data_IF_915114356180
#
_entry.id   IF_915114356180
#
_cell.length_a   1.000
_cell.length_b   1.000
_cell.length_c   1.000
_cell.angle_alpha   90.00
_cell.angle_beta   90.00
_cell.angle_gamma   90.00
#
_symmetry.space_group_name_H-M   'P 1'
#
loop_
_entity.id
_entity.type
_entity.pdbx_description
1 polymer ?
#
# COMPACT_ATOMS: atom_id res chain seq x y z
N UNK A 1 -25.94 -13.41 6.23
CA UNK A 1 -26.20 -12.97 7.67
C UNK A 1 -25.85 -11.59 8.14
N UNK A 2 -26.85 -11.37 9.53
CA UNK A 2 -26.86 -10.43 9.55
C UNK A 2 -25.77 -9.63 10.78
N UNK A 3 -25.40 -8.49 10.23
CA UNK A 3 -24.31 -7.77 11.11
C UNK A 3 -24.45 -6.43 11.33
N UNK A 4 -23.90 -5.91 12.30
CA UNK A 4 -23.92 -4.38 12.46
C UNK A 4 -22.37 -4.00 11.99
N UNK A 5 -22.58 -2.95 11.44
CA UNK A 5 -21.22 -1.94 11.22
C UNK A 5 -21.49 -0.14 10.95
N UNK A 6 -20.72 0.17 11.14
CA UNK A 6 -20.30 2.38 11.03
C UNK A 6 -20.28 2.45 9.65
N UNK A 7 -21.56 3.03 8.96
CA UNK A 7 -21.72 3.83 7.49
C UNK A 7 -21.82 5.24 7.99
N UNK A 8 -21.15 5.65 6.60
CA UNK A 8 -21.22 7.09 6.49
C UNK A 8 -22.80 6.99 5.68
N UNK A 9 -23.89 7.80 5.14
CA UNK A 9 -25.02 7.99 4.32
C UNK A 9 -24.37 8.42 3.07
N UNK A 10 -23.73 9.71 3.05
CA UNK A 10 -23.19 10.78 2.26
C UNK A 10 -22.01 11.40 2.58
N UNK A 11 -21.19 11.83 1.38
CA UNK A 11 -19.94 12.66 1.88
C UNK A 11 -19.86 12.94 3.00
N UNK A 12 -20.96 13.85 3.50
CA UNK A 12 -20.87 14.90 4.33
C UNK A 12 -21.10 14.36 5.83
N UNK A 13 -21.69 13.35 5.69
CA UNK A 13 -22.54 12.58 7.51
C UNK A 13 -21.03 12.00 7.67
N UNK A 14 -21.46 12.27 9.10
CA UNK A 14 -20.29 11.14 10.06
C UNK A 14 -20.84 9.94 9.90
N UNK A 15 -20.17 8.99 10.45
CA UNK A 15 -20.14 7.18 10.82
C UNK A 15 -21.15 7.12 11.86
N UNK A 16 -22.13 5.95 11.51
CA UNK A 16 -22.75 5.82 11.95
C UNK A 16 -23.57 4.54 12.30
N UNK A 17 -24.01 3.97 13.50
CA UNK A 17 -24.77 2.61 13.32
C UNK A 17 -25.58 1.87 12.28
N UNK A 18 -25.03 0.86 11.45
CA UNK A 18 -25.51 0.56 10.05
C UNK A 18 -25.92 -1.07 10.10
N UNK A 19 -27.50 -1.35 9.74
CA UNK A 19 -27.26 -2.81 9.67
C UNK A 19 -26.79 -3.46 8.25
N UNK A 20 -25.68 -4.34 8.43
CA UNK A 20 -25.91 -5.16 7.05
C UNK A 20 -26.32 -6.58 6.87
N UNK A 21 -26.66 -6.66 5.67
CA UNK A 21 -26.45 -8.33 5.34
C UNK A 21 -25.45 -8.55 4.54
N UNK A 22 -24.70 -9.58 5.28
CA UNK A 22 -23.49 -9.87 4.37
C UNK A 22 -23.87 -11.06 3.71
N UNK A 23 -23.67 -11.31 2.33
CA UNK A 23 -23.73 -12.86 1.58
C UNK A 23 -23.50 -14.05 2.36
N UNK A 24 -24.31 -14.86 1.54
CA UNK A 24 -24.61 -16.17 2.31
C UNK A 24 -23.13 -16.79 1.90
N UNK A 25 -22.14 -18.05 2.90
CA UNK A 25 -20.87 -18.50 2.69
C UNK A 25 -20.75 -19.33 1.51
N UNK A 26 -20.47 -19.37 0.42
CA UNK A 26 -20.01 -19.84 -0.39
C UNK A 26 -19.08 -21.22 0.14
N UNK A 27 -18.87 -22.03 -0.98
CA UNK A 27 -17.84 -23.15 -0.79
C UNK A 27 -16.60 -23.34 -0.14
N UNK A 28 -16.16 -21.64 -0.71
CA UNK A 28 -14.46 -21.52 -0.61
C UNK A 28 -14.05 -20.11 0.12
N UNK A 29 -15.61 -19.72 1.23
CA UNK A 29 -15.70 -18.22 1.91
C UNK A 29 -15.18 -18.80 3.02
N UNK A 30 -14.56 -18.20 3.99
CA UNK A 30 -14.60 -17.96 5.20
C UNK A 30 -15.12 -16.76 5.86
N UNK A 31 -16.17 -17.14 6.63
CA UNK A 31 -16.79 -15.73 7.84
C UNK A 31 -15.96 -15.55 8.84
N UNK A 32 -16.00 -14.47 9.47
CA UNK A 32 -14.77 -13.74 10.42
C UNK A 32 -15.64 -13.17 11.31
N UNK A 33 -15.72 -12.99 12.32
CA UNK A 33 -15.99 -11.75 13.72
C UNK A 33 -14.45 -11.25 13.25
N UNK A 34 -14.78 -9.73 13.50
CA UNK A 34 -13.81 -9.11 13.15
C UNK A 34 -13.63 -8.11 14.86
N UNK A 35 -12.42 -8.16 14.95
CA UNK A 35 -11.74 -8.25 16.08
C UNK A 35 -11.30 -6.90 16.17
N UNK A 36 -10.15 -6.06 14.97
CA UNK A 36 -9.37 -5.03 15.00
C UNK A 36 -9.70 -4.53 13.45
N UNK A 37 -10.00 -3.73 13.32
CA UNK A 37 -9.50 -2.82 11.89
C UNK A 37 -9.08 -1.36 11.74
N UNK A 38 -7.98 -1.43 11.41
CA UNK A 38 -7.21 -0.15 11.35
C UNK A 38 -7.80 1.07 10.43
N UNK A 39 -7.05 1.99 10.98
CA UNK A 39 -7.77 3.48 9.83
C UNK A 39 -7.10 3.84 8.87
N UNK A 40 -6.84 4.08 7.46
CA UNK A 40 -6.34 4.42 6.21
C UNK A 40 -7.08 5.97 5.92
N UNK A 41 -6.00 6.62 5.63
CA UNK A 41 -6.46 7.91 4.36
C UNK A 41 -7.23 7.57 3.82
N UNK A 42 -7.33 6.37 2.68
CA UNK A 42 -8.28 5.90 1.91
C UNK A 42 -9.77 5.32 2.22
N UNK A 43 -9.72 5.25 3.92
CA UNK A 43 -11.09 5.40 4.16
C UNK A 43 -12.06 7.01 4.25
N UNK A 44 -11.07 7.89 4.50
CA UNK A 44 -11.44 8.95 4.64
C UNK A 44 -11.93 9.90 3.89
N UNK A 45 -11.06 9.56 2.17
CA UNK A 45 -11.21 9.78 0.95
C UNK A 45 -12.14 9.12 0.72
N UNK A 46 -12.93 7.95 0.89
CA UNK A 46 -13.39 7.24 0.10
C UNK A 46 -15.11 7.51 0.83
N UNK A 47 -14.76 7.68 2.45
CA UNK A 47 -15.99 8.51 3.12
C UNK A 47 -16.92 9.55 2.77
N UNK A 48 -15.87 10.82 2.36
CA UNK A 48 -15.68 11.96 2.05
C UNK A 48 -16.09 12.04 0.51
N UNK A 49 -15.72 11.00 -0.29
CA UNK A 49 -15.83 11.14 -1.93
C UNK A 49 -14.71 12.17 -2.47
N UNK A 50 -14.05 12.06 -2.15
CA UNK A 50 -12.95 12.96 -2.60
C UNK A 50 -12.55 12.66 -3.84
N UNK A 51 -12.63 11.38 -4.14
CA UNK A 51 -12.40 10.73 -5.60
C UNK A 51 -13.41 10.78 -6.94
N UNK A 52 -14.56 11.29 -5.84
CA UNK A 52 -16.00 11.11 -7.02
C UNK A 52 -16.16 9.79 -7.05
N UNK A 53 -16.37 8.99 -6.75
CA UNK A 53 -16.56 7.65 -6.83
C UNK A 53 -17.28 6.85 -5.72
N UNK A 54 -17.24 7.13 -5.05
CA UNK A 54 -17.93 6.53 -3.54
C UNK A 54 -19.08 6.05 -3.48
N UNK A 55 -19.55 5.22 -3.67
CA UNK A 55 -21.33 4.35 -3.17
C UNK A 55 -21.77 4.44 -1.77
N UNK A 56 -22.94 5.18 -1.65
CA UNK A 56 -23.60 5.40 -0.57
C UNK A 56 -24.44 4.62 -0.41
N UNK A 57 -25.02 3.75 0.95
CA UNK A 57 -24.08 3.79 2.11
C UNK A 57 -23.08 3.19 1.93
N UNK A 58 -21.64 3.91 3.10
CA UNK A 58 -20.80 3.14 2.63
C UNK A 58 -20.31 3.35 4.17
N UNK A 59 -19.54 1.56 4.20
CA UNK A 59 -18.61 1.09 5.70
C UNK A 59 -17.20 1.02 4.98
N UNK A 60 -16.40 1.78 5.73
CA UNK A 60 -15.35 1.03 5.25
C UNK A 60 -14.42 0.54 6.23
N UNK A 61 -12.84 0.52 5.91
CA UNK A 61 -12.09 -0.62 6.66
C UNK A 61 -11.56 -1.70 5.48
N UNK A 62 -10.24 -1.52 5.89
CA UNK A 62 -9.66 -2.46 4.86
C UNK A 62 -8.46 -3.19 5.42
N UNK A 63 -8.25 -2.78 6.88
CA UNK A 63 -6.85 -3.19 7.24
C UNK A 63 -7.36 -4.03 8.58
N UNK A 64 -8.25 -5.30 8.69
CA UNK A 64 -9.17 -6.32 9.07
C UNK A 64 -7.99 -7.68 9.62
N UNK A 65 -8.60 -7.59 10.86
CA UNK A 65 -7.80 -8.68 12.02
C UNK A 65 -9.07 -9.26 11.90
N UNK A 66 -9.45 -10.64 12.37
CA UNK A 66 -10.09 -11.11 12.94
C UNK A 66 -9.91 -12.93 13.28
N UNK A 67 -11.45 -13.37 13.58
CA UNK A 67 -11.38 -14.64 14.31
C UNK A 67 -12.26 -15.59 12.85
N UNK A 68 -11.74 -16.46 12.10
CA UNK A 68 -12.72 -17.76 11.61
C UNK A 68 -14.02 -17.95 12.47
N UNK A 69 -15.06 -17.98 11.97
CA UNK A 69 -16.06 -18.34 13.20
C UNK A 69 -16.87 -19.47 12.22
N UNK A 70 -17.00 -19.25 11.00
CA UNK A 70 -17.09 -20.53 10.06
C UNK A 70 -16.71 -20.64 8.75
N UNK A 71 -16.46 -22.00 8.03
CA UNK A 71 -15.74 -22.15 6.51
C UNK A 71 -17.11 -22.99 5.97
N UNK A 72 -16.63 -22.42 4.53
CA UNK A 72 -17.12 -23.01 3.49
C UNK A 72 -16.35 -24.41 3.38
N UNK A 73 -17.75 -25.39 2.25
CA UNK A 73 -17.07 -27.04 2.38
C UNK A 73 -15.60 -27.35 1.47
N UNK A 74 -15.52 -26.44 0.97
CA UNK A 74 -14.11 -26.77 -0.12
C UNK A 74 -12.90 -25.89 0.69
N UNK A 75 -13.19 -24.67 1.74
CA UNK A 75 -12.37 -24.53 2.58
C UNK A 75 -11.33 -25.51 2.94
N UNK A 76 -9.94 -25.24 2.77
CA UNK A 76 -8.86 -26.25 3.15
C UNK A 76 -7.72 -25.72 3.98
N UNK A 77 -7.60 -23.87 4.34
CA UNK A 77 -6.27 -23.20 4.72
C UNK A 77 -6.63 -23.22 5.79
N UNK A 78 -8.07 -22.84 6.14
CA UNK A 78 -8.55 -22.46 7.34
C UNK A 78 -9.70 -23.39 8.14
N UNK A 79 -9.35 -23.38 9.77
CA UNK A 79 -10.83 -23.72 10.70
C UNK A 79 -10.86 -22.69 11.64
N UNK A 80 -12.23 -22.82 11.96
CA UNK A 80 -12.86 -22.44 13.02
C UNK A 80 -12.12 -22.07 14.15
N UNK A 81 -11.74 -20.81 14.37
CA UNK A 81 -10.76 -20.44 15.64
C UNK A 81 -9.39 -19.40 14.75
N UNK A 82 -9.08 -20.13 13.99
CA UNK A 82 -7.73 -19.29 13.66
C UNK A 82 -7.94 -17.87 13.16
N UNK A 83 -6.40 -17.30 13.83
CA UNK A 83 -6.66 -15.68 13.49
C UNK A 83 -6.94 -15.54 11.89
N UNK A 84 -7.05 -14.79 11.41
CA UNK A 84 -6.80 -14.18 9.87
C UNK A 84 -6.89 -12.66 9.51
N UNK A 85 -6.67 -12.31 8.47
CA UNK A 85 -6.25 -11.11 7.95
C UNK A 85 -6.70 -10.82 6.83
N UNK A 86 -7.60 -9.51 6.47
CA UNK A 86 -8.25 -9.16 5.48
C UNK A 86 -7.45 -7.81 4.64
N UNK A 87 -7.08 -7.80 4.03
CA UNK A 87 -6.44 -5.98 3.20
C UNK A 87 -7.78 -5.61 2.41
N UNK A 88 -6.97 -5.01 1.01
CA UNK A 88 -7.89 -4.27 0.61
C UNK A 88 -8.46 -4.72 -0.64
N UNK A 89 -8.34 -5.87 -1.01
CA UNK A 89 -9.07 -6.99 -1.75
C UNK A 89 -9.70 -8.10 -1.16
N UNK A 90 -10.90 -8.84 -1.98
CA UNK A 90 -11.88 -9.74 -1.36
C UNK A 90 -12.23 -10.54 -2.46
N UNK A 91 -11.79 -10.55 -3.61
CA UNK A 91 -12.06 -11.13 -4.92
C UNK A 91 -11.05 -11.02 -6.13
N UNK A 92 -11.64 -12.02 -7.12
CA UNK A 92 -10.84 -11.51 -8.51
C UNK A 92 -11.34 -13.09 -9.01
N UNK A 93 -11.10 -12.89 -10.20
CA UNK A 93 -11.55 -14.04 -11.41
C UNK A 93 -11.05 -15.41 -11.03
N UNK A 94 -9.91 -15.45 -10.37
CA UNK A 94 -8.75 -16.62 -9.98
C UNK A 94 -8.90 -17.73 -11.48
N UNK A 95 -8.74 -17.23 -12.48
CA UNK A 95 -8.36 -18.20 -13.79
C UNK A 95 -7.78 -17.12 -14.54
N UNK A 96 -7.78 -16.11 -14.59
CA UNK A 96 -6.57 -15.54 -15.95
C UNK A 96 -4.85 -15.42 -15.35
N UNK A 97 -4.18 -14.96 -16.49
CA UNK A 97 -3.06 -15.45 -16.16
C UNK A 97 -2.02 -14.40 -14.85
N UNK A 98 -3.00 -13.77 -14.98
CA UNK A 98 -2.30 -12.98 -12.91
C UNK A 98 -2.90 -13.42 -12.20
N UNK A 99 -4.02 -14.38 -12.06
CA UNK A 99 -4.43 -14.89 -11.05
C UNK A 99 -3.66 -16.31 -10.81
N UNK A 100 -3.69 -16.81 -11.78
CA UNK A 100 -2.84 -17.96 -11.68
C UNK A 100 -1.26 -17.84 -11.49
N UNK A 101 -0.85 -16.34 -11.48
CA UNK A 101 0.81 -16.65 -11.26
C UNK A 101 1.11 -15.84 -9.57
N UNK A 102 -0.35 -15.94 -8.85
CA UNK A 102 -0.52 -14.89 -7.43
C UNK A 102 -0.95 -13.47 -7.65
N UNK A 103 -1.22 -13.11 -8.76
CA UNK A 103 -0.64 -11.70 -8.95
C UNK A 103 -2.05 -11.12 -9.34
N UNK A 104 -3.49 -11.55 -8.55
CA UNK A 104 -4.80 -10.95 -8.40
C UNK A 104 -5.21 -9.52 -8.27
N UNK A 105 -4.39 -8.51 -7.87
CA UNK A 105 -4.23 -7.14 -8.22
C UNK A 105 -4.52 -6.60 -8.94
N UNK A 106 -3.50 -7.51 -10.18
CA UNK A 106 -3.82 -7.54 -12.11
C UNK A 106 -4.73 -8.43 -12.41
N UNK A 107 -5.79 -8.66 -11.98
CA UNK A 107 -6.77 -9.43 -12.81
C UNK A 107 -6.89 -9.02 -13.72
N UNK A 108 -6.89 -9.52 -14.84
CA UNK A 108 -7.50 -8.86 -16.29
C UNK A 108 -9.01 -8.60 -16.30
N UNK A 109 -9.73 -9.33 -15.67
CA UNK A 109 -11.41 -8.79 -15.13
C UNK A 109 -11.42 -7.97 -14.20
N UNK A 110 -10.16 -7.14 -13.42
CA UNK A 110 -10.37 -6.84 -11.75
C UNK A 110 -10.41 -7.32 -11.15
N UNK A 111 -9.98 -6.77 -9.99
CA UNK A 111 -10.57 -7.60 -8.33
C UNK A 111 -11.37 -6.75 -7.99
N UNK A 112 -11.90 -7.72 -6.72
CA UNK A 112 -12.90 -7.07 -5.95
C UNK A 112 -12.55 -6.43 -5.16
N UNK A 113 -12.46 -4.76 -4.74
CA UNK A 113 -12.08 -3.81 -3.39
C UNK A 113 -13.03 -4.66 -2.25
N UNK A 114 -12.69 -4.36 -0.28
CA UNK A 114 -12.66 -4.58 0.39
C UNK A 114 -14.39 -4.31 0.75
N UNK A 115 -14.21 -3.09 0.19
CA UNK A 115 -15.36 -2.30 0.14
C UNK A 115 -15.49 -1.15 -0.94
N UNK A 116 -16.73 -0.30 -1.11
CA UNK A 116 -17.16 0.66 -1.94
C UNK A 116 -16.84 0.05 -3.48
N UNK A 117 -17.00 -1.36 -3.65
CA UNK A 117 -16.87 -2.00 -4.98
C UNK A 117 -18.37 -2.71 -4.92
N UNK A 118 -18.37 -3.95 -6.21
CA UNK A 118 -19.33 -4.91 -5.93
C UNK A 118 -19.09 -6.27 -6.04
N UNK A 119 -19.57 -6.80 -5.40
CA UNK A 119 -19.58 -8.51 -5.14
C UNK A 119 -19.62 -9.36 -6.65
N UNK A 120 -18.23 -10.34 -6.99
CA UNK A 120 -18.90 -10.85 -8.85
C UNK A 120 -19.73 -11.29 -9.00
N UNK A 121 -20.49 -11.91 -8.04
CA UNK A 121 -21.43 -13.20 -8.25
C UNK A 121 -22.73 -12.50 -8.25
N UNK A 122 -23.10 -11.74 -6.93
CA UNK A 122 -24.45 -10.86 -6.75
C UNK A 122 -24.34 -9.88 -7.02
N UNK A 123 -23.48 -8.82 -7.11
CA UNK A 123 -23.46 -7.82 -7.83
C UNK A 123 -23.54 -6.49 -6.39
N UNK A 124 -24.04 -7.40 -5.41
CA UNK A 124 -24.50 -6.61 -4.46
C UNK A 124 -22.98 -5.32 -3.59
N UNK A 125 -23.38 -4.37 -3.03
CA UNK A 125 -22.05 -3.59 -2.86
C UNK A 125 -21.31 -4.03 -1.75
N UNK A 126 -20.16 -4.17 -1.65
CA UNK A 126 -19.31 -4.21 -0.70
C UNK A 126 -18.98 -3.54 0.44
N UNK A 127 -18.93 -3.93 1.86
CA UNK A 127 -18.55 -3.21 2.93
C UNK A 127 -17.54 -3.77 3.93
N UNK A 128 -17.04 -2.86 3.93
CA UNK A 128 -15.64 -3.12 4.55
C UNK A 128 -15.53 -3.65 6.45
N UNK A 129 -14.60 -3.68 7.14
CA UNK A 129 -14.01 -4.23 8.21
C UNK A 129 -14.47 -3.23 9.41
N UNK A 130 -15.01 -1.88 9.12
CA UNK A 130 -15.86 -1.39 10.61
C UNK A 130 -17.63 -2.14 10.42
N UNK A 131 -17.49 -3.17 10.64
CA UNK A 131 -18.73 -4.24 10.76
C UNK A 131 -18.10 -5.22 11.96
N UNK A 132 -18.71 -5.53 12.54
CA UNK A 132 -18.83 -6.82 13.60
C UNK A 132 -18.42 -8.04 12.57
N UNK A 133 -18.79 -8.44 11.50
CA UNK A 133 -18.08 -10.03 10.57
C UNK A 133 -18.03 -9.37 9.28
N UNK A 134 -17.38 -10.38 8.81
CA UNK A 134 -16.76 -10.47 7.47
C UNK A 134 -17.12 -11.53 6.67
N UNK A 135 -17.32 -11.69 5.26
CA UNK A 135 -17.44 -13.24 4.28
C UNK A 135 -16.24 -12.92 3.54
N UNK A 136 -15.26 -14.07 3.54
CA UNK A 136 -14.47 -13.32 2.25
C UNK A 136 -14.11 -15.40 1.48
N UNK A 137 -13.45 -14.66 0.83
CA UNK A 137 -12.91 -16.02 0.13
C UNK A 137 -11.82 -16.43 0.76
N UNK A 138 -11.39 -17.80 0.91
CA UNK A 138 -9.93 -18.36 1.51
C UNK A 138 -8.90 -17.52 1.10
N UNK A 139 -8.24 -17.77 -0.60
CA UNK A 139 -7.49 -16.88 -1.10
C UNK A 139 -7.30 -15.75 -0.14
N UNK A 140 -8.27 -15.04 -0.40
CA UNK A 140 -7.98 -13.38 -0.06
C UNK A 140 -8.32 -13.00 1.40
N UNK A 141 -8.00 -14.59 2.60
CA UNK A 141 -8.02 -14.31 3.72
C UNK A 141 -6.20 -14.91 3.87
N UNK A 142 -6.14 -13.92 4.80
CA UNK A 142 -4.23 -14.00 5.16
C UNK A 142 -4.05 -14.47 6.80
N UNK A 143 -3.40 -15.78 6.99
CA UNK A 143 -2.83 -16.51 8.39
C UNK A 143 -1.99 -15.47 9.15
N UNK A 144 -2.49 -14.65 10.11
CA UNK A 144 -1.67 -14.09 11.25
C UNK A 144 -1.18 -14.84 11.94
N UNK A 145 0.42 -14.89 12.45
CA UNK A 145 1.06 -15.74 12.76
C UNK A 145 1.21 -15.65 14.32
N UNK A 146 1.89 -16.61 15.05
CA UNK A 146 1.66 -16.96 16.32
C UNK A 146 2.78 -15.97 16.54
N UNK A 147 2.36 -15.45 17.84
CA UNK A 147 3.16 -14.37 18.74
C UNK A 147 2.63 -12.77 18.19
N UNK A 148 2.26 -12.42 16.64
CA UNK A 148 1.88 -11.50 16.70
C UNK A 148 0.36 -10.75 17.42
N UNK A 149 0.68 -9.60 17.93
CA UNK A 149 -0.11 -8.83 18.29
C UNK A 149 -1.11 -8.26 17.19
N UNK A 150 -2.79 -8.96 17.50
CA UNK A 150 -3.37 -8.93 16.60
C UNK A 150 -3.66 -7.45 16.23
N UNK A 151 -3.91 -6.56 17.05
CA UNK A 151 -4.22 -4.99 17.69
C UNK A 151 -3.07 -4.38 16.42
N UNK A 152 -1.37 -4.44 16.71
CA UNK A 152 -0.72 -3.92 16.31
C UNK A 152 -0.83 -4.44 14.29
N UNK A 153 -0.99 -5.85 14.47
CA UNK A 153 -0.96 -6.56 13.01
C UNK A 153 -1.89 -5.49 11.63
N UNK A 154 -3.02 -5.17 12.32
CA UNK A 154 -4.00 -4.14 11.44
C UNK A 154 -3.39 -3.39 9.98
N UNK A 155 -2.74 -2.28 10.55
CA UNK A 155 -1.70 -1.58 9.62
C UNK A 155 -1.04 -2.04 8.36
N UNK A 156 -0.57 -3.83 9.02
CA UNK A 156 0.04 -3.84 8.31
C UNK A 156 -0.54 -4.80 6.80
N UNK A 157 -1.72 -4.73 6.58
CA UNK A 157 -2.54 -4.86 5.65
C UNK A 157 -2.72 -4.18 4.40
N UNK A 158 -2.44 -2.63 4.86
CA UNK A 158 -2.47 -1.39 3.96
C UNK A 158 -1.01 -1.10 3.59
N UNK A 159 -0.62 -0.01 5.18
CA UNK A 159 0.56 0.59 4.97
C UNK A 159 1.96 -0.65 4.82
N UNK A 160 1.44 -1.69 5.13
CA UNK A 160 2.90 -2.46 5.27
C UNK A 160 2.59 -3.73 4.18
N UNK A 161 1.87 -3.87 3.67
CA UNK A 161 2.05 -4.31 2.04
C UNK A 161 2.62 -3.32 1.26
N UNK A 162 2.00 -2.03 1.04
CA UNK A 162 1.77 -1.02 0.26
C UNK A 162 3.76 -0.86 0.35
N UNK A 163 3.97 -0.68 1.67
CA UNK A 163 5.42 0.36 1.70
C UNK A 163 6.96 -0.98 1.14
N UNK A 164 6.47 -2.61 1.97
CA UNK A 164 7.10 -3.62 1.53
C UNK A 164 7.39 -3.94 0.17
N UNK A 165 6.09 -3.79 -0.58
CA UNK A 165 6.35 -4.60 -2.08
C UNK A 165 7.53 -3.90 -3.03
N UNK A 166 7.50 -2.50 -2.95
CA UNK A 166 8.64 -1.79 -3.88
C UNK A 166 9.81 -2.20 -3.05
N UNK A 167 9.92 -2.33 -1.99
CA UNK A 167 11.56 -2.80 -1.07
C UNK A 167 11.92 -4.58 -1.76
N UNK A 168 10.94 -5.11 -1.88
CA UNK A 168 10.97 -6.37 -2.89
C UNK A 168 11.35 -6.68 -4.03
N UNK A 169 9.98 -5.65 -4.60
CA UNK A 169 10.42 -5.81 -6.22
C UNK A 169 11.94 -4.96 -6.73
N UNK A 170 12.16 -4.00 -6.11
CA UNK A 170 13.62 -3.35 -5.88
C UNK A 170 15.03 -4.22 -5.34
N UNK A 171 14.51 -5.41 -5.42
CA UNK A 171 15.46 -6.24 -4.28
C UNK A 171 16.58 -5.23 -2.93
N UNK A 172 15.79 -4.63 -2.74
CA UNK A 172 16.65 -3.99 -1.15
C UNK A 172 16.85 -5.32 -0.37
N UNK A 173 17.87 -4.65 0.05
CA UNK A 173 18.50 -5.81 0.96
C UNK A 173 19.89 -5.05 1.78
N UNK A 174 20.19 -5.69 2.83
CA UNK A 174 21.36 -5.37 3.55
C UNK A 174 22.19 -4.37 2.98
N UNK A 175 22.72 -3.28 3.17
CA UNK A 175 23.54 -2.03 2.67
C UNK A 175 22.55 -1.64 1.19
N UNK A 176 21.44 -1.52 0.93
CA UNK A 176 20.45 -0.98 0.02
C UNK A 176 20.07 0.60 0.26
N UNK A 177 20.36 1.31 -0.32
CA UNK A 177 20.11 2.86 0.38
C UNK A 177 18.65 3.25 -0.38
N UNK A 178 18.24 3.51 0.84
CA UNK A 178 16.20 3.91 0.52
C UNK A 178 16.38 5.30 1.02
N UNK A 179 15.41 6.26 0.30
CA UNK A 179 14.99 7.23 0.87
C UNK A 179 13.72 7.22 0.99
N UNK A 180 13.06 7.50 2.45
CA UNK A 180 11.40 7.79 2.63
C UNK A 180 11.03 9.11 2.43
N UNK A 181 10.17 9.39 1.45
CA UNK A 181 9.71 10.81 1.53
C UNK A 181 8.12 11.09 2.66
N UNK A 182 8.07 11.64 3.60
CA UNK A 182 7.51 11.76 4.78
C UNK A 182 7.24 11.07 5.56
N UNK A 183 6.72 11.12 6.89
CA UNK A 183 6.86 10.02 7.93
C UNK A 183 5.27 10.47 8.63
N UNK A 184 4.23 9.78 8.21
CA UNK A 184 3.17 9.72 8.44
C UNK A 184 3.15 7.81 8.54
N UNK A 185 1.47 7.13 8.71
CA UNK A 185 1.23 5.75 8.85
C UNK A 185 2.22 5.09 8.33
N UNK A 186 2.04 5.53 6.79
CA UNK A 186 3.25 4.88 5.41
C UNK A 186 4.72 4.72 5.53
N UNK A 187 4.83 6.43 6.08
CA UNK A 187 6.44 6.17 6.07
C UNK A 187 7.21 5.63 7.61
N UNK A 188 6.08 5.52 8.02
CA UNK A 188 6.61 4.58 9.79
C UNK A 188 7.08 3.09 9.36
N UNK A 189 5.77 2.72 8.54
CA UNK A 189 6.36 0.99 7.95
C UNK A 189 7.17 1.41 6.84
N UNK A 190 7.38 2.23 6.45
CA UNK A 190 8.32 2.29 4.95
C UNK A 190 10.13 1.84 5.78
N UNK A 191 10.07 3.06 6.34
CA UNK A 191 10.92 2.68 7.59
C UNK A 191 11.73 2.03 8.84
N UNK A 192 10.69 1.06 8.83
CA UNK A 192 10.65 0.12 10.11
C UNK A 192 10.86 -1.29 9.00
N UNK A 193 10.38 -1.43 7.46
CA UNK A 193 10.31 -2.88 6.75
C UNK A 193 12.03 -2.21 6.46
N UNK A 194 12.29 -1.21 5.79
CA UNK A 194 13.39 -1.49 5.10
C UNK A 194 14.69 -1.42 6.54
N UNK A 195 14.32 -0.61 7.82
CA UNK A 195 15.66 -1.19 8.61
C UNK A 195 15.47 -2.96 8.88
N UNK A 196 14.73 -3.19 9.17
CA UNK A 196 14.63 -4.69 8.95
C UNK A 196 15.09 -5.44 8.21
N UNK A 197 14.92 -5.06 6.74
CA UNK A 197 15.74 -6.08 5.77
C UNK A 197 17.73 -5.13 5.59
N UNK A 198 17.77 -4.52 6.48
CA UNK A 198 19.47 -4.35 6.51
C UNK A 198 19.33 -2.89 5.67
N UNK A 199 18.67 -2.18 4.58
CA UNK A 199 18.87 -1.12 4.35
C UNK A 199 19.14 0.10 4.97
N UNK A 200 19.86 0.74 4.71
CA UNK A 200 20.50 1.93 4.79
C UNK A 200 19.49 3.43 4.22
N UNK A 201 18.78 3.60 5.36
CA UNK A 201 17.58 4.28 5.49
C UNK A 201 17.38 5.85 5.55
N UNK A 202 17.54 6.74 4.71
CA UNK A 202 16.91 7.93 4.80
C UNK A 202 15.28 8.68 4.86
N UNK A 203 15.28 9.35 5.83
CA UNK A 203 13.86 9.99 5.89
C UNK A 203 13.82 11.42 5.15
N UNK A 204 13.28 11.96 4.14
CA UNK A 204 13.21 13.55 4.29
C UNK A 204 11.72 13.73 4.43
N UNK A 205 11.92 15.10 4.91
CA UNK A 205 10.40 15.85 5.50
C UNK A 205 11.36 16.93 5.10
N UNK A 206 9.90 17.91 4.72
CA UNK A 206 10.03 19.42 4.88
C UNK A 206 11.14 20.33 5.76
N UNK A 207 10.79 19.89 6.75
CA UNK A 207 11.43 20.64 8.28
C UNK A 207 12.10 19.90 9.03
N UNK A 208 13.07 19.90 10.12
CA UNK A 208 14.10 19.35 10.85
C UNK A 208 12.83 18.46 12.04
N UNK A 209 11.58 18.84 12.10
CA UNK A 209 10.45 18.32 13.18
C UNK A 209 10.52 16.95 13.91
N UNK A 210 10.82 15.93 12.34
CA UNK A 210 10.40 14.78 12.41
C UNK A 210 12.03 13.99 12.69
N UNK A 211 12.64 14.91 12.97
CA UNK A 211 14.32 14.40 12.61
C UNK A 211 14.30 12.99 13.90
N UNK A 212 13.72 13.53 15.33
CA UNK A 212 14.03 13.04 16.58
C UNK A 212 13.05 11.54 16.39
N UNK A 213 12.44 11.54 15.55
CA UNK A 213 11.08 10.46 15.32
C UNK A 213 12.10 9.60 14.15
N UNK A 214 12.24 9.62 13.71
CA UNK A 214 12.88 9.21 12.06
C UNK A 214 14.20 8.10 12.63
N UNK A 215 15.05 8.96 13.49
CA UNK A 215 16.24 8.12 13.82
C UNK A 215 15.91 7.25 15.19
N UNK A 216 15.03 7.60 16.26
CA UNK A 216 14.23 6.58 16.97
C UNK A 216 13.42 5.17 16.28
N UNK A 217 13.60 5.66 15.17
CA UNK A 217 12.51 4.35 14.18
C UNK A 217 13.69 3.14 13.79
N UNK A 218 14.69 3.99 13.30
CA UNK A 218 15.77 3.62 13.25
C UNK A 218 16.60 3.82 11.59
N UNK A 219 16.00 4.70 11.51
CA UNK A 219 17.03 5.39 10.48
C UNK A 219 18.25 5.64 10.94
N UNK A 220 19.24 5.85 9.51
CA UNK A 220 20.66 6.33 9.73
C UNK A 220 20.84 7.69 9.36
N UNK A 221 20.02 8.10 8.82
CA UNK A 221 19.87 9.88 8.10
C UNK A 221 18.41 10.42 8.18
N UNK A 222 18.78 11.72 8.27
CA UNK A 222 17.50 12.49 7.93
C UNK A 222 17.83 13.54 7.51
N UNK A 223 17.05 13.90 6.21
CA UNK A 223 17.06 14.88 5.48
C UNK A 223 16.27 16.22 5.34
N UNK A 224 15.92 17.70 5.58
CA UNK A 224 15.43 18.27 5.47
C UNK A 224 15.29 18.77 3.87
N UNK A 225 13.87 18.60 3.36
CA UNK A 225 13.90 18.95 1.40
C UNK A 225 13.94 20.75 1.55
N UNK A 226 13.85 21.31 2.35
CA UNK A 226 14.27 22.86 2.67
C UNK A 226 15.34 23.12 2.66
N UNK A 227 16.41 22.53 2.97
CA UNK A 227 17.96 22.43 2.55
C UNK A 227 18.69 21.88 1.73
N UNK A 228 18.45 23.11 0.54
CA UNK A 228 19.45 23.23 -0.45
C UNK A 228 20.61 22.35 -0.72
N UNK A 229 21.22 23.09 0.56
CA UNK A 229 23.06 22.04 0.28
C UNK A 229 22.66 21.10 0.42
N UNK A 230 21.99 20.43 1.65
CA UNK A 230 21.87 18.85 2.00
C UNK A 230 21.27 18.13 1.12
N UNK A 231 20.32 18.99 0.14
CA UNK A 231 19.57 18.22 -0.93
C UNK A 231 20.50 18.30 -2.17
N UNK A 232 21.69 19.06 -2.00
CA UNK A 232 22.29 19.12 -3.09
C UNK A 232 23.56 17.73 -2.84
N UNK A 233 24.08 17.65 -1.64
CA UNK A 233 24.97 16.62 -1.33
C UNK A 233 24.60 15.54 -1.46
N UNK A 234 23.11 14.95 -1.56
CA UNK A 234 22.17 13.76 -1.22
C UNK A 234 22.01 13.15 -2.90
N UNK A 235 22.29 13.77 -4.17
CA UNK A 235 22.18 13.85 -5.33
C UNK A 235 23.06 12.29 -5.35
N UNK A 236 22.46 11.36 -6.56
CA UNK A 236 22.42 10.04 -6.66
C UNK A 236 23.01 9.31 -5.80
N UNK A 237 22.59 9.65 -4.51
CA UNK A 237 22.36 8.77 -3.10
C UNK A 237 21.66 7.47 -2.98
N UNK A 238 20.75 7.22 -3.98
CA UNK A 238 19.27 6.60 -3.49
C UNK A 238 19.18 5.48 -4.38
N UNK A 239 18.90 4.05 -4.13
CA UNK A 239 18.78 3.31 -4.90
C UNK A 239 17.20 3.40 -5.08
N UNK A 240 16.62 3.39 -4.43
CA UNK A 240 14.87 3.40 -4.12
C UNK A 240 14.53 4.46 -3.14
N UNK A 241 13.35 5.50 -3.78
CA UNK A 241 13.01 6.51 -3.33
C UNK A 241 11.68 6.25 -2.77
N UNK A 242 10.84 6.05 -1.84
CA UNK A 242 9.52 5.75 -1.12
C UNK A 242 8.71 7.15 -0.74
N UNK A 243 7.85 7.76 -1.94
CA UNK A 243 7.06 8.36 -1.23
C UNK A 243 5.93 8.55 -0.53
N UNK A 244 5.93 8.87 0.12
CA UNK A 244 4.35 8.45 0.96
C UNK A 244 3.65 9.66 1.17
N UNK A 245 3.59 11.21 0.54
CA UNK A 245 3.11 11.97 0.87
C UNK A 245 1.50 12.12 0.26
N UNK A 246 0.64 11.77 1.09
CA UNK A 246 -0.36 12.24 0.51
C UNK A 246 -1.76 13.27 -0.01
N UNK A 247 -0.56 13.82 -0.18
CA UNK A 247 -0.95 15.48 -0.58
C UNK A 247 -0.19 15.61 -2.16
N UNK A 248 -0.73 17.08 -3.28
CA UNK A 248 0.31 17.27 -4.00
C UNK A 248 1.50 17.94 -3.19
N UNK A 249 2.57 18.10 -4.24
CA UNK A 249 3.85 18.49 -3.87
C UNK A 249 4.76 18.38 -5.10
N UNK A 250 5.56 18.83 -4.97
CA UNK A 250 6.95 18.68 -6.08
C UNK A 250 7.56 17.51 -6.39
N UNK A 251 7.37 16.38 -6.73
CA UNK A 251 8.48 15.76 -7.30
C UNK A 251 9.75 15.46 -7.72
N UNK A 252 9.94 16.14 -8.61
CA UNK A 252 11.17 16.87 -9.20
C UNK A 252 12.41 17.23 -8.59
N UNK A 253 12.06 17.52 -7.26
CA UNK A 253 13.07 18.24 -6.65
C UNK A 253 13.59 16.77 -5.62
N UNK A 254 12.96 15.74 -5.73
CA UNK A 254 13.99 14.27 -5.25
C UNK A 254 14.47 13.59 -6.28
N UNK A 255 14.00 13.76 -7.91
CA UNK A 255 14.63 12.84 -8.83
C UNK A 255 16.15 12.85 -9.21
N UNK A 256 16.57 14.53 -8.88
CA UNK A 256 18.49 14.41 -8.79
C UNK A 256 18.98 13.14 -7.88
N UNK A 257 18.62 12.89 -6.75
CA UNK A 257 18.99 12.01 -5.73
C UNK A 257 19.06 10.72 -5.93
N UNK A 258 18.04 10.27 -6.72
CA UNK A 258 18.25 8.89 -7.40
C UNK A 258 19.41 8.55 -7.80
N UNK A 259 20.05 7.61 -8.04
CA UNK A 259 21.43 6.92 -8.79
C UNK A 259 21.29 6.36 -9.77
N UNK A 260 21.96 5.83 -10.46
CA UNK A 260 21.53 5.33 -11.79
C UNK A 260 21.33 4.16 -11.66
N UNK A 261 19.83 3.73 -12.39
CA UNK A 261 18.89 3.37 -12.51
C UNK A 261 18.30 3.20 -11.01
N UNK A 262 18.47 3.80 -10.60
CA UNK A 262 17.47 4.43 -9.26
C UNK A 262 16.14 4.70 -9.24
N UNK A 263 14.95 4.24 -8.75
CA UNK A 263 13.63 4.26 -8.79
C UNK A 263 13.09 5.30 -7.74
N UNK A 264 11.95 6.16 -7.91
CA UNK A 264 10.89 6.79 -6.85
C UNK A 264 9.90 6.48 -7.42
N UNK A 265 9.21 5.97 -6.04
CA UNK A 265 7.68 5.09 -6.15
C UNK A 265 6.51 6.17 -5.18
N UNK A 266 5.90 6.18 -5.76
CA UNK A 266 4.87 7.07 -5.32
C UNK A 266 3.61 6.05 -4.53
N UNK A 267 3.41 5.88 -3.29
CA UNK A 267 2.62 5.24 -2.61
C UNK A 267 1.42 6.34 -1.87
N UNK A 268 1.94 7.43 -2.06
CA UNK A 268 0.88 8.17 -1.63
C UNK A 268 0.14 8.68 -2.73
N UNK A 269 -1.53 8.94 -1.90
CA UNK A 269 -2.15 9.33 -3.35
C UNK A 269 -2.34 10.76 -3.07
N UNK A 270 -1.27 11.22 -4.27
CA UNK A 270 -1.23 12.58 -4.62
C UNK A 270 -2.49 13.83 -5.37
N UNK A 271 -3.12 12.89 -5.73
CA UNK A 271 -4.08 13.49 -6.53
C UNK A 271 -3.88 13.02 -8.20
N UNK A 272 -4.13 13.74 -9.39
CA UNK A 272 -4.18 13.87 -10.66
C UNK A 272 -2.52 14.71 -10.66
N UNK A 273 -1.80 14.20 -11.12
CA UNK A 273 -0.48 14.70 -11.78
C UNK A 273 -1.09 15.77 -12.73
N UNK A 274 -1.12 16.79 -12.64
CA UNK A 274 -2.16 17.32 -13.69
C UNK A 274 -1.45 17.94 -15.04
N UNK A 275 -0.16 17.56 -14.72
CA UNK A 275 1.09 18.32 -15.91
C UNK A 275 1.50 17.01 -16.53
N UNK A 276 1.89 15.65 -16.07
CA UNK A 276 2.58 14.38 -16.35
C UNK A 276 1.91 13.50 -16.52
N UNK A 277 0.69 13.24 -17.04
CA UNK A 277 -0.53 12.32 -17.40
C UNK A 277 -0.47 11.41 -18.75
N UNK A 278 0.86 11.01 -19.14
CA UNK A 278 1.16 9.83 -20.78
C UNK A 278 0.81 8.58 -19.91
N UNK A 279 0.51 8.35 -18.74
CA UNK A 279 0.75 6.98 -18.36
C UNK A 279 -0.50 6.24 -17.71
N UNK A 280 -1.89 7.10 -17.66
CA UNK A 280 -3.40 6.47 -17.50
C UNK A 280 -3.76 6.37 -19.00
N UNK A 281 -2.95 7.08 -19.55
CA UNK A 281 -3.91 6.89 -21.70
C UNK A 281 -3.38 5.66 -21.95
N UNK A 282 -3.82 4.35 -21.53
CA UNK A 282 -4.08 2.99 -22.21
C UNK A 282 -5.95 3.47 -23.19
N UNK A 283 -5.34 3.97 -24.68
CA UNK A 283 -6.19 4.20 -25.40
C UNK A 283 -7.47 2.90 -25.20
N UNK A 284 -8.73 3.72 -24.87
CA UNK A 284 -9.68 2.96 -24.78
C UNK A 284 -9.95 1.89 -26.17
N UNK A 285 -10.19 0.99 -25.51
CA UNK A 285 -10.82 -0.07 -27.25
C UNK A 285 -12.25 0.49 -27.95
N UNK A 286 -12.07 0.55 -29.02
CA UNK A 286 -12.96 1.70 -29.74
C UNK A 286 -14.27 0.78 -29.51
N UNK A 287 -15.03 1.76 -28.88
CA UNK A 287 -16.47 1.17 -28.35
C UNK A 287 -16.86 1.18 -26.33
N UNK A 288 -15.62 1.07 -25.92
CA UNK A 288 -15.88 1.01 -24.42
C UNK A 288 -15.80 2.28 -23.97
N UNK A 289 -16.69 2.75 -22.61
CA UNK A 289 -16.57 3.56 -21.44
C UNK A 289 -15.10 3.08 -21.26
N UNK A 290 -14.31 4.69 -21.15
CA UNK A 290 -13.26 4.71 -20.30
C UNK A 290 -13.77 4.73 -18.93
N UNK A 291 -13.19 2.90 -18.01
CA UNK A 291 -13.14 2.49 -16.98
C UNK A 291 -12.39 3.08 -16.08
N UNK A 292 -12.39 4.05 -15.46
CA UNK A 292 -11.79 5.20 -14.78
C UNK A 292 -11.48 4.51 -13.57
N UNK A 293 -12.30 3.20 -12.82
CA UNK A 293 -11.66 2.29 -11.90
C UNK A 293 -10.43 1.41 -12.13
N UNK A 294 -9.48 1.93 -13.09
CA UNK A 294 -7.85 1.31 -13.46
C UNK A 294 -7.05 2.21 -12.91
N UNK A 295 -7.22 3.74 -12.69
CA UNK A 295 -6.01 4.46 -11.64
C UNK A 295 -6.52 4.75 -10.26
N UNK A 296 -7.59 4.32 -9.72
CA UNK A 296 -8.13 4.32 -8.23
C UNK A 296 -7.53 3.54 -7.50
N UNK A 297 -6.67 2.32 -7.93
CA UNK A 297 -6.46 1.44 -6.95
C UNK A 297 -5.34 2.13 -6.07
N UNK A 298 -5.81 2.23 -4.26
CA UNK A 298 -5.24 2.73 -3.57
C UNK A 298 -4.07 2.04 -3.02
N UNK A 299 -3.49 0.69 -3.87
CA UNK A 299 -1.99 -0.12 -3.67
C UNK A 299 -1.47 0.15 -5.11
N UNK A 300 -1.76 0.99 -6.16
CA UNK A 300 -0.65 0.79 -7.09
C UNK A 300 0.40 2.25 -6.84
N UNK A 301 1.37 1.75 -7.01
CA UNK A 301 2.61 2.10 -6.76
C UNK A 301 2.71 3.02 -8.45
N UNK A 302 3.02 4.01 -8.52
CA UNK A 302 3.51 4.98 -9.48
C UNK A 302 4.96 4.77 -9.78
N UNK A 303 5.31 4.50 -10.67
CA UNK A 303 6.79 4.41 -11.24
C UNK A 303 7.52 5.55 -11.83
N UNK A 304 8.77 6.37 -11.03
CA UNK A 304 9.38 7.50 -11.75
C UNK A 304 10.98 6.86 -12.48
N UNK A 305 12.23 6.69 -13.04
CA UNK A 305 12.96 6.03 -13.44
C UNK A 305 13.64 7.40 -13.59
N UNK A 306 14.83 7.62 -13.39
CA UNK A 306 15.83 8.13 -13.91
C UNK A 306 16.90 7.04 -14.54
N UNK A 307 16.72 7.38 -16.09
CA UNK A 307 17.41 7.05 -17.34
C UNK A 307 18.62 8.28 -17.31
N UNK A 308 19.91 8.05 -17.00
CA UNK A 308 21.36 8.69 -17.43
C UNK A 308 21.25 7.69 -18.48
N UNK A 309 21.43 8.40 -19.67
CA UNK A 309 22.72 8.13 -20.78
C UNK A 309 23.75 9.02 -20.78
N UNK A 310 24.83 8.12 -20.61
CA UNK A 310 26.31 8.78 -20.89
C UNK A 310 26.55 9.81 -22.37
N UNK A 311 25.77 10.62 -22.27
CA UNK A 311 26.09 11.98 -23.23
C UNK A 311 27.14 12.74 -22.58
N UNK A 312 28.41 12.09 -24.02
CA UNK A 312 28.96 13.03 -24.22
C UNK A 312 28.85 14.37 -24.03
N UNK A 313 29.49 15.06 -23.24
CA UNK A 313 28.95 16.71 -22.97
C UNK A 313 29.73 17.34 -24.65
N UNK A 314 29.46 17.78 -25.57
CA UNK A 314 29.57 18.61 -26.64
C UNK A 314 29.12 19.65 -26.33
N UNK A 315 29.48 20.76 -25.60
CA UNK A 315 28.99 21.95 -24.96
C UNK A 315 28.45 22.69 -26.38
N UNK A 316 26.83 23.09 -26.19
CA UNK A 316 26.32 23.87 -27.43
C UNK A 316 26.15 24.95 -26.64
N UNK A 317 26.56 26.29 -26.73
CA UNK A 317 26.51 27.17 -25.69
C UNK A 317 25.18 28.01 -25.49
N UNK A 318 24.39 27.64 -26.86
CA UNK A 318 22.97 28.72 -27.00
C UNK A 318 21.77 27.76 -26.93
N UNK A 319 21.91 26.47 -26.47
CA UNK A 319 20.52 25.82 -26.07
C UNK A 319 19.88 25.96 -25.09
N UNK A 320 18.32 26.26 -24.68
CA UNK A 320 17.71 26.17 -22.85
C UNK A 320 18.00 25.11 -22.90
N UNK A 321 18.39 24.52 -21.65
CA UNK A 321 18.09 23.75 -20.75
C UNK A 321 16.78 22.70 -20.82
N UNK A 322 16.88 21.59 -21.84
CA UNK A 322 15.66 20.81 -21.93
C UNK A 322 16.07 19.46 -21.63
N UNK A 323 15.89 19.23 -19.92
CA UNK A 323 16.16 17.92 -19.46
C UNK A 323 14.81 17.20 -19.50
N UNK A 324 14.63 16.65 -20.83
CA UNK A 324 13.50 15.47 -21.10
C UNK A 324 13.41 14.36 -19.87
N UNK A 325 12.90 14.72 -19.06
CA UNK A 325 12.52 13.11 -18.34
C UNK A 325 11.62 12.26 -19.59
N UNK A 326 11.97 11.39 -20.02
CA UNK A 326 11.28 10.67 -20.96
C UNK A 326 10.53 9.63 -20.21
N UNK A 327 9.21 9.57 -19.59
CA UNK A 327 8.30 8.41 -18.96
C UNK A 327 8.65 6.95 -20.09
N UNK A 328 9.58 6.45 -20.47
CA UNK A 328 9.27 5.13 -20.96
C UNK A 328 8.06 4.76 -19.97
N UNK A 329 7.26 4.03 -21.00
CA UNK A 329 5.79 3.61 -20.53
C UNK A 329 6.29 1.95 -20.30
N UNK A 330 6.66 1.89 -18.87
CA UNK A 330 7.17 0.70 -18.18
C UNK A 330 5.65 0.06 -17.21
N UNK A 331 5.20 -0.82 -17.55
CA UNK A 331 4.04 -1.73 -16.96
C UNK A 331 4.15 -1.46 -15.68
N UNK A 332 3.31 -0.74 -14.94
CA UNK A 332 2.92 -1.01 -13.15
C UNK A 332 3.35 -2.04 -12.79
N UNK A 333 4.53 -2.60 -12.33
CA UNK A 333 4.78 -3.57 -11.46
C UNK A 333 4.06 -3.13 -9.93
N UNK A 334 2.83 -4.13 -9.79
CA UNK A 334 2.08 -4.15 -8.78
C UNK A 334 2.75 -4.87 -7.41
N UNK A 335 2.35 -5.03 -6.11
CA UNK A 335 2.57 -5.26 -5.23
C UNK A 335 2.45 -7.13 -5.34
N UNK A 336 3.23 -7.81 -4.46
CA UNK A 336 3.63 -9.23 -4.16
C UNK A 336 2.74 -10.07 -4.53
N UNK A 337 2.88 -10.67 -5.49
CA UNK A 337 1.83 -12.18 -5.54
C UNK A 337 1.10 -12.77 -3.58
N UNK A 338 0.11 -12.86 -3.83
CA UNK A 338 -0.67 -13.54 -2.77
C UNK A 338 -0.18 -14.41 -2.48
N UNK A 339 0.72 -15.37 -2.79
CA UNK A 339 1.73 -16.63 -2.14
C UNK A 339 2.42 -16.13 -1.65
N UNK A 340 3.17 -14.83 -1.79
CA UNK A 340 4.76 -14.01 -1.39
C UNK A 340 3.89 -13.37 0.03
N UNK A 341 2.58 -12.86 0.31
CA UNK A 341 1.89 -12.24 1.16
C UNK A 341 1.92 -13.38 2.36
N UNK A 342 1.34 -14.21 2.29
CA UNK A 342 1.74 -15.54 2.99
C UNK A 342 2.51 -15.85 3.71
N UNK A 343 3.83 -15.28 2.90
CA UNK A 343 5.48 -15.57 3.66
C UNK A 343 5.43 -14.06 4.10
N UNK A 344 4.97 -12.41 3.81
CA UNK A 344 5.06 -11.47 4.37
C UNK A 344 5.09 -11.41 5.81
N UNK A 345 4.70 -12.11 6.59
CA UNK A 345 4.03 -12.17 7.80
C UNK A 345 5.05 -13.03 8.34
N UNK A 346 5.59 -14.16 7.90
CA UNK A 346 6.84 -14.84 8.14
C UNK A 346 8.10 -13.74 8.06
N UNK A 347 8.11 -13.04 7.03
CA UNK A 347 9.13 -12.80 6.91
C UNK A 347 9.58 -11.05 7.80
N UNK A 348 8.82 -11.06 8.24
CA UNK A 348 8.77 -10.07 9.44
C UNK A 348 8.57 -10.20 11.15
N UNK A 349 8.83 -11.96 11.62
CA UNK A 349 9.00 -12.56 12.32
C UNK A 349 10.82 -13.02 12.38
N UNK A 350 11.12 -12.89 11.50
CA UNK A 350 12.53 -12.98 11.03
C UNK A 350 13.02 -14.15 11.96
N UNK A 351 14.01 -15.13 12.14
CA UNK A 351 14.53 -16.30 13.06
C UNK A 351 15.41 -15.28 14.20
N UNK A 352 15.29 -15.32 15.24
CA UNK A 352 16.24 -14.64 16.16
C UNK A 352 17.43 -14.72 15.77
N UNK A 353 18.11 -13.78 15.18
CA UNK A 353 19.11 -13.80 15.27
C UNK A 353 19.89 -13.56 16.90
N UNK A 354 20.93 -14.21 16.79
CA UNK A 354 21.10 -14.17 18.84
C UNK A 354 21.93 -13.19 18.75
N UNK A 355 21.74 -11.61 19.15
CA UNK A 355 21.87 -10.33 20.04
C UNK A 355 20.97 -10.18 20.95
N UNK A 356 21.09 -10.96 22.23
CA UNK A 356 20.56 -10.58 23.84
C UNK A 356 20.71 -9.01 24.05
N UNK A 357 19.55 -8.56 23.23
CA UNK A 357 19.62 -7.16 23.68
C UNK A 357 18.62 -7.37 24.91
N UNK A 358 19.26 -7.22 25.81
CA UNK A 358 18.63 -6.93 27.82
C UNK A 358 18.07 -4.96 27.33
N UNK A 359 16.70 -5.06 26.82
CA UNK A 359 16.00 -3.99 27.42
C UNK A 359 15.48 -4.03 29.18
N UNK A 360 16.37 -3.38 29.56
CA UNK A 360 15.52 -3.56 31.07
C UNK A 360 14.19 -2.37 31.43
N UNK A 361 13.67 -2.60 31.65
CA UNK A 361 12.20 -2.08 31.91
C UNK A 361 12.29 -0.89 32.39
N UNK A 362 12.18 0.67 32.24
CA UNK A 362 11.86 1.87 32.70
C UNK A 362 10.25 1.97 33.08
N UNK A 363 10.01 1.68 34.00
CA UNK A 363 8.48 2.26 34.57
C UNK A 363 8.60 3.71 34.39
N UNK A 364 7.57 4.38 33.26
CA UNK A 364 7.16 5.78 33.68
C UNK A 364 6.12 5.90 34.86
N UNK A 365 6.06 6.93 35.38
CA UNK A 365 5.39 7.12 36.70
C UNK A 365 4.23 7.90 35.97
#
# INVERSE_FOLDING_TARGET
MKTLGYATQTADAPLGPFAIERRALRPNDVAMEVLYCGVCHTDLHQARNDWGWSMYPLVPGHEIIGRVIEVGSKVTRYKVGDAVAVGCMVDSCQHCDQCRKGEEQLCREGNTQTYNDRDRITKDVTYGGYSKHLVVREEFALRVPDGLDLAQAAPLLCAGITTYSPLRTWNIGPGGRVGVIGLGGLGHMAVKLAVAMGANVTVMSRTNDKKAKALALGADRFLASTDAEAMAKAQSGFELIIDTVPVKHDVNSYIPLLDVDGTLVIVGQIGLLADHDPLCHGTPPPGGIADRRHCANPGAARLLRAKEHPARLQDDPNGPDQRRVRATGTRCRYPLPLRDRHGFFEGLIGKPSGRENTMRSNHCP
#
